data_IF_889038618608
#
_entry.id   IF_889038618608
#
_cell.length_a   1.000
_cell.length_b   1.000
_cell.length_c   1.000
_cell.angle_alpha   90.00
_cell.angle_beta   90.00
_cell.angle_gamma   90.00
#
_symmetry.space_group_name_H-M   'P 1'
#
loop_
_entity.id
_entity.type
_entity.pdbx_description
1 polymer ?
#
# COMPACT_ATOMS: atom_id res chain seq x y z
N UNK A 1 20.22 -65.66 63.22
CA UNK A 1 19.69 -63.38 63.10
C UNK A 1 20.67 -63.71 62.05
N UNK A 2 21.02 -63.73 61.31
CA UNK A 2 21.79 -63.63 59.65
C UNK A 2 20.86 -63.65 58.30
N UNK A 3 20.15 -65.19 58.45
CA UNK A 3 19.74 -65.46 57.39
C UNK A 3 18.60 -64.88 57.21
N UNK A 4 18.00 -64.52 58.31
CA UNK A 4 16.41 -63.62 58.30
C UNK A 4 16.37 -62.45 57.63
N UNK A 5 17.60 -61.59 58.42
CA UNK A 5 17.66 -60.25 57.62
C UNK A 5 17.99 -60.12 56.23
N UNK A 6 19.24 -61.02 55.86
CA UNK A 6 19.21 -61.36 54.36
C UNK A 6 17.98 -61.66 52.96
N UNK A 7 16.95 -62.49 53.46
CA UNK A 7 15.55 -62.82 53.44
C UNK A 7 14.86 -61.59 53.08
N UNK A 8 14.69 -60.80 54.27
CA UNK A 8 14.40 -59.44 53.88
C UNK A 8 14.82 -58.64 52.91
N UNK A 9 16.06 -58.13 53.08
CA UNK A 9 16.63 -57.54 51.94
C UNK A 9 16.47 -57.95 50.55
N UNK A 10 16.38 -58.97 50.37
CA UNK A 10 16.42 -59.95 48.99
C UNK A 10 14.51 -59.76 48.64
N UNK A 11 13.73 -59.95 49.97
CA UNK A 11 12.69 -59.17 49.00
C UNK A 11 12.26 -58.09 49.08
N UNK A 12 13.21 -57.09 49.43
CA UNK A 12 12.83 -55.60 49.51
C UNK A 12 13.47 -55.20 48.28
N UNK A 13 14.48 -55.71 47.68
CA UNK A 13 15.34 -56.02 46.39
C UNK A 13 14.30 -56.04 45.33
N UNK A 14 13.78 -57.51 45.52
CA UNK A 14 12.64 -57.94 44.33
C UNK A 14 11.50 -57.02 44.20
N UNK A 15 10.99 -56.46 45.30
CA UNK A 15 10.24 -55.42 45.85
C UNK A 15 10.63 -54.09 44.47
N UNK A 16 11.77 -53.94 45.13
CA UNK A 16 12.43 -52.45 44.02
C UNK A 16 12.30 -52.40 42.83
N UNK A 17 12.85 -53.41 42.35
CA UNK A 17 13.28 -54.37 41.14
C UNK A 17 11.70 -54.51 40.27
N UNK A 18 10.72 -54.44 40.70
CA UNK A 18 9.62 -54.98 40.43
C UNK A 18 8.97 -53.61 40.07
N UNK A 19 9.11 -52.99 41.11
CA UNK A 19 8.36 -51.37 40.91
C UNK A 19 9.32 -50.62 39.58
N UNK A 20 10.22 -50.54 39.52
CA UNK A 20 11.66 -50.15 38.78
C UNK A 20 11.36 -50.64 37.37
N UNK A 21 10.90 -52.13 36.98
CA UNK A 21 10.57 -52.49 35.81
C UNK A 21 8.76 -51.83 35.52
N UNK A 22 8.18 -51.69 36.49
CA UNK A 22 6.92 -51.37 36.15
C UNK A 22 7.15 -49.94 35.59
N UNK A 23 8.27 -49.15 36.57
CA UNK A 23 7.99 -47.28 35.82
C UNK A 23 9.05 -47.54 34.57
N UNK A 24 9.70 -48.44 34.42
CA UNK A 24 10.08 -48.31 32.96
C UNK A 24 9.47 -48.95 31.80
N UNK A 25 8.44 -49.84 31.98
CA UNK A 25 6.91 -50.22 31.18
C UNK A 25 5.60 -49.18 30.54
N UNK A 26 5.60 -48.47 31.67
CA UNK A 26 4.74 -47.17 31.63
C UNK A 26 5.55 -45.88 30.88
N UNK A 27 7.00 -45.82 31.18
CA UNK A 27 8.01 -44.87 30.54
C UNK A 27 7.76 -45.67 29.13
N UNK A 28 7.65 -46.37 28.62
CA UNK A 28 8.31 -47.20 27.08
C UNK A 28 6.81 -47.31 26.50
N UNK A 29 5.62 -47.27 26.79
CA UNK A 29 4.72 -47.27 26.97
C UNK A 29 3.98 -45.54 26.58
N UNK A 30 4.67 -44.29 27.05
CA UNK A 30 4.47 -43.33 27.34
C UNK A 30 5.15 -42.86 26.43
N UNK A 31 6.26 -43.21 25.79
CA UNK A 31 7.12 -42.56 24.56
C UNK A 31 6.69 -43.15 23.63
N UNK A 32 6.11 -44.29 23.18
CA UNK A 32 5.29 -44.79 22.05
C UNK A 32 3.82 -44.17 21.87
N UNK A 33 3.51 -43.55 22.67
CA UNK A 33 2.06 -42.79 22.40
C UNK A 33 2.15 -41.37 22.10
N UNK A 34 3.15 -40.60 22.93
CA UNK A 34 4.04 -39.35 22.40
C UNK A 34 4.67 -39.53 21.04
N UNK A 35 5.29 -40.61 20.88
CA UNK A 35 5.63 -40.88 19.16
C UNK A 35 4.78 -40.85 18.24
N UNK A 36 3.76 -41.72 18.72
CA UNK A 36 2.42 -41.73 17.62
C UNK A 36 1.71 -40.72 17.74
N UNK A 37 1.74 -39.47 18.68
CA UNK A 37 1.13 -38.16 19.05
C UNK A 37 1.57 -37.02 17.65
N UNK A 38 2.85 -37.11 17.77
CA UNK A 38 4.01 -36.31 17.37
C UNK A 38 4.09 -36.46 15.61
N UNK A 39 3.81 -38.28 15.26
CA UNK A 39 3.25 -38.58 14.20
C UNK A 39 2.27 -37.88 13.18
N UNK A 40 1.16 -38.11 13.98
CA UNK A 40 -0.41 -37.50 14.01
C UNK A 40 0.09 -35.33 13.63
N UNK A 41 0.78 -35.10 14.95
CA UNK A 41 0.50 -33.33 14.96
C UNK A 41 1.46 -32.74 13.82
N UNK A 42 2.58 -33.47 13.03
CA UNK A 42 3.17 -33.19 12.38
C UNK A 42 2.80 -32.74 10.69
N UNK A 43 1.82 -33.37 10.51
CA UNK A 43 1.16 -32.57 9.15
C UNK A 43 0.20 -31.75 9.43
N UNK A 44 -0.59 -32.06 10.94
CA UNK A 44 -1.67 -30.43 11.03
C UNK A 44 -1.10 -29.50 11.29
N UNK A 45 0.36 -29.38 11.95
CA UNK A 45 1.38 -28.01 11.89
C UNK A 45 1.61 -28.16 10.52
N UNK A 46 2.00 -28.57 9.73
CA UNK A 46 2.67 -28.57 8.36
C UNK A 46 1.54 -27.32 7.87
N UNK A 47 -0.01 -27.99 7.76
CA UNK A 47 -0.84 -27.17 7.28
C UNK A 47 -1.46 -26.39 7.80
N UNK A 48 -1.43 -25.92 9.36
CA UNK A 48 -1.36 -24.81 10.33
C UNK A 48 -0.75 -23.67 9.64
N UNK A 49 0.61 -24.25 9.65
CA UNK A 49 1.83 -23.04 9.26
C UNK A 49 1.25 -22.45 7.62
N UNK A 50 1.31 -23.69 6.57
CA UNK A 50 1.05 -23.37 5.35
C UNK A 50 -0.15 -22.13 5.44
N UNK A 51 -1.35 -22.84 6.19
CA UNK A 51 -2.22 -21.80 5.75
C UNK A 51 -2.26 -20.26 6.39
N UNK A 52 -1.46 -20.63 7.54
CA UNK A 52 -1.05 -19.03 8.15
C UNK A 52 -0.25 -17.96 7.16
N UNK A 53 0.58 -18.95 6.36
CA UNK A 53 1.24 -18.32 5.54
C UNK A 53 0.39 -18.03 4.22
N UNK A 54 -0.37 -18.73 3.87
CA UNK A 54 -1.73 -18.11 2.94
C UNK A 54 -2.81 -17.01 3.27
N UNK A 55 -3.13 -17.04 4.64
CA UNK A 55 -3.54 -15.91 4.90
C UNK A 55 -2.94 -14.71 5.40
N UNK A 56 -1.31 -14.22 5.63
CA UNK A 56 -0.54 -13.58 5.38
C UNK A 56 -0.35 -12.90 3.76
N UNK A 57 0.00 -13.74 3.11
CA UNK A 57 -0.40 -13.32 1.73
C UNK A 57 -1.32 -12.57 1.45
N UNK A 58 -2.92 -13.02 1.67
CA UNK A 58 -4.22 -12.73 0.81
C UNK A 58 -4.27 -11.23 2.06
N UNK A 59 -3.92 -11.74 2.57
CA UNK A 59 -3.92 -9.90 3.67
C UNK A 59 -3.05 -8.87 2.98
N UNK A 60 -1.82 -9.35 2.98
CA UNK A 60 -1.08 -8.03 2.14
C UNK A 60 -1.64 -8.00 0.77
N UNK A 61 -2.02 -8.92 -0.16
CA UNK A 61 -2.66 -8.30 -1.27
C UNK A 61 -3.86 -7.92 -1.32
N UNK A 62 -5.00 -8.13 -0.10
CA UNK A 62 -5.57 -7.10 0.11
C UNK A 62 -5.57 -5.69 0.50
N UNK A 63 -4.30 -5.51 0.97
CA UNK A 63 -3.58 -4.10 1.40
C UNK A 63 -3.52 -3.09 0.27
N UNK A 64 -2.36 -4.22 -0.48
CA UNK A 64 -2.19 -3.81 -2.26
C UNK A 64 -3.08 -3.66 -2.76
N UNK A 65 -4.33 -4.17 -2.75
CA UNK A 65 -5.68 -3.83 -3.72
C UNK A 65 -6.08 -2.96 -3.38
N UNK A 66 -5.83 -2.54 -1.78
CA UNK A 66 -6.74 -1.16 -1.59
C UNK A 66 -6.28 0.10 -1.94
N UNK A 67 -4.72 0.19 -1.45
CA UNK A 67 -3.54 1.09 -2.14
C UNK A 67 -3.78 1.22 -3.88
N UNK A 68 -4.17 0.07 -4.63
CA UNK A 68 -4.23 0.42 -6.44
C UNK A 68 -5.61 0.88 -6.45
N UNK A 69 -6.74 0.81 -5.36
CA UNK A 69 -7.98 1.16 -5.54
C UNK A 69 -7.82 2.55 -5.57
N UNK A 70 -7.26 3.18 -4.45
CA UNK A 70 -7.20 4.57 -3.97
C UNK A 70 -6.11 5.44 -4.91
N UNK A 71 -5.49 5.00 -5.31
CA UNK A 71 -4.66 5.76 -6.44
C UNK A 71 -5.22 5.88 -7.74
N UNK A 72 -6.24 4.67 -8.03
CA UNK A 72 -7.32 4.57 -9.29
C UNK A 72 -8.70 5.57 -9.18
N UNK A 73 -9.06 5.95 -7.85
CA UNK A 73 -9.96 6.91 -7.80
C UNK A 73 -9.55 8.45 -7.99
N UNK A 74 -8.18 8.79 -6.81
CA UNK A 74 -7.33 9.89 -7.01
C UNK A 74 -7.18 10.25 -8.77
N UNK A 75 -6.77 9.16 -9.69
CA UNK A 75 -6.37 9.45 -10.85
C UNK A 75 -7.58 9.55 -11.83
N UNK A 76 -8.89 9.14 -11.27
CA UNK A 76 -10.55 9.82 -12.08
C UNK A 76 -11.01 10.94 -11.75
N UNK A 77 -10.82 11.40 -10.67
CA UNK A 77 -11.30 12.68 -9.57
C UNK A 77 -10.23 13.71 -10.54
N UNK A 78 -8.89 13.80 -10.59
CA UNK A 78 -8.12 14.49 -11.00
C UNK A 78 -8.69 14.50 -13.01
N UNK A 79 -8.52 13.37 -13.86
CA UNK A 79 -8.64 13.29 -14.86
C UNK A 79 -10.90 14.17 -15.26
N UNK A 80 -11.66 13.40 -14.06
CA UNK A 80 -13.12 14.49 -14.45
C UNK A 80 -12.77 15.83 -14.20
N UNK A 81 -11.56 16.20 -13.42
CA UNK A 81 -11.96 17.65 -13.08
C UNK A 81 -11.00 18.20 -14.32
N UNK A 82 -9.85 17.87 -15.23
CA UNK A 82 -8.98 18.38 -16.29
C UNK A 82 -10.26 18.11 -17.18
N UNK A 83 -11.07 17.41 -17.27
CA UNK A 83 -12.41 16.98 -18.71
C UNK A 83 -12.99 18.57 -18.71
N UNK A 84 -13.53 19.14 -17.08
CA UNK A 84 -14.74 19.51 -16.71
C UNK A 84 -14.27 21.16 -17.16
N UNK A 85 -13.19 21.53 -16.91
CA UNK A 85 -12.31 22.38 -17.50
C UNK A 85 -11.81 22.72 -18.73
N UNK A 86 -11.83 21.66 -19.54
CA UNK A 86 -11.93 21.93 -21.25
C UNK A 86 -13.32 22.18 -21.83
N UNK A 87 -14.23 21.73 -21.15
CA UNK A 87 -15.46 22.08 -21.06
C UNK A 87 -15.88 23.46 -20.91
N UNK A 88 -15.12 24.19 -19.72
CA UNK A 88 -15.48 25.59 -19.32
C UNK A 88 -14.50 26.49 -19.82
N UNK A 89 -15.60 26.87 -20.56
CA UNK A 89 -14.61 28.65 -22.05
C UNK A 89 -14.50 29.70 -21.03
N UNK A 90 -14.44 29.61 -20.12
CA UNK A 90 -14.52 31.19 -18.40
C UNK A 90 -12.96 30.99 -18.65
N UNK A 91 -12.53 32.19 -18.13
CA UNK A 91 -11.23 32.22 -16.92
C UNK A 91 -11.40 31.94 -15.97
N UNK A 92 -10.35 30.80 -16.03
CA UNK A 92 -10.22 30.33 -14.25
C UNK A 92 -10.35 31.34 -12.64
N UNK A 93 -10.86 31.15 -11.92
CA UNK A 93 -10.44 32.04 -10.86
C UNK A 93 -9.50 32.00 -10.29
N UNK A 94 -8.69 32.56 -9.51
CA UNK A 94 -7.50 32.46 -9.34
C UNK A 94 -6.78 31.31 -8.07
N UNK A 95 -8.49 31.16 -7.12
CA UNK A 95 -8.42 29.66 -6.29
C UNK A 95 -9.08 28.44 -7.39
N UNK A 96 -8.71 28.49 -8.46
CA UNK A 96 -8.75 27.74 -9.09
C UNK A 96 -7.51 26.87 -9.66
N UNK A 97 -6.42 27.64 -9.97
CA UNK A 97 -5.45 27.42 -10.43
C UNK A 97 -4.47 26.95 -9.34
N UNK A 98 -4.49 27.19 -7.99
CA UNK A 98 -3.83 26.35 -6.81
C UNK A 98 -4.54 25.22 -7.07
N UNK A 99 -5.74 24.80 -7.09
CA UNK A 99 -6.45 23.76 -7.19
C UNK A 99 -6.33 22.86 -8.55
N UNK A 100 -5.68 23.68 -9.76
CA UNK A 100 -4.97 22.66 -10.78
C UNK A 100 -4.12 22.32 -10.80
N UNK A 101 -3.01 22.68 -10.46
CA UNK A 101 -1.65 22.53 -9.61
C UNK A 101 -1.23 21.28 -8.81
N UNK A 102 -3.00 21.48 -7.82
CA UNK A 102 -2.75 20.17 -6.98
C UNK A 102 -3.15 19.17 -7.30
N UNK A 103 -4.39 19.14 -8.24
CA UNK A 103 -4.89 17.97 -9.83
C UNK A 103 -3.45 17.32 -10.40
N UNK A 104 -2.38 18.13 -11.17
CA UNK A 104 -0.81 17.93 -11.99
C UNK A 104 -0.45 17.09 -10.91
N UNK A 105 -0.28 17.55 -9.75
CA UNK A 105 1.01 17.18 -8.76
C UNK A 105 0.13 15.21 -8.30
N UNK A 106 -1.39 15.26 -8.32
CA UNK A 106 -1.74 14.15 -7.86
C UNK A 106 -1.78 12.72 -8.88
N UNK A 107 -1.77 13.54 -10.03
CA UNK A 107 -1.64 12.83 -11.56
C UNK A 107 -0.02 12.31 -11.08
N UNK A 108 0.80 13.05 -11.39
CA UNK A 108 1.83 12.73 -11.61
C UNK A 108 2.77 11.95 -10.26
N UNK A 109 1.41 11.92 -8.82
CA UNK A 109 2.04 11.02 -7.99
C UNK A 109 1.49 9.38 -8.29
N UNK A 110 0.23 9.24 -8.73
CA UNK A 110 -0.45 8.00 -9.39
C UNK A 110 0.29 7.91 -10.40
N UNK A 111 1.08 8.45 -11.95
CA UNK A 111 2.18 8.01 -12.63
C UNK A 111 3.37 6.86 -11.92
N UNK A 112 3.76 8.02 -11.12
CA UNK A 112 4.84 7.39 -10.36
C UNK A 112 4.81 5.91 -9.78
N UNK A 113 3.50 5.95 -9.02
CA UNK A 113 2.75 4.70 -7.91
C UNK A 113 2.57 3.18 -9.16
N UNK A 114 2.45 3.85 -10.47
CA UNK A 114 2.05 2.88 -11.46
C UNK A 114 3.19 2.66 -12.13
N UNK A 115 3.95 3.00 -12.17
CA UNK A 115 5.61 3.16 -13.08
C UNK A 115 6.70 2.34 -12.21
N UNK A 116 6.79 2.58 -10.68
CA UNK A 116 7.14 1.45 -9.60
C UNK A 116 6.33 0.13 -9.98
N UNK A 117 5.75 -0.25 -10.25
CA UNK A 117 4.98 -1.39 -10.03
C UNK A 117 4.53 -2.15 -11.13
N UNK A 118 5.34 -1.71 -11.79
CA UNK A 118 5.43 -2.39 -13.23
C UNK A 118 5.50 -4.04 -14.17
N UNK A 119 5.14 -4.79 -12.94
CA UNK A 119 5.15 -6.27 -13.40
C UNK A 119 3.56 -6.72 -13.42
N UNK A 120 2.80 -5.85 -13.28
CA UNK A 120 1.40 -5.92 -13.20
C UNK A 120 0.93 -5.72 -14.75
N UNK A 121 0.00 -6.19 -15.43
CA UNK A 121 -0.56 -5.90 -16.66
C UNK A 121 -1.29 -4.39 -16.60
N UNK A 122 -2.09 -4.71 -15.56
CA UNK A 122 -2.87 -3.10 -15.29
C UNK A 122 -2.38 -2.09 -15.11
N UNK A 123 -1.49 -2.27 -13.99
CA UNK A 123 -0.64 -0.83 -14.10
C UNK A 123 -0.20 -0.12 -15.05
N UNK A 124 0.44 -1.10 -16.69
CA UNK A 124 0.63 -0.15 -17.47
C UNK A 124 -0.25 0.65 -17.91
N UNK A 125 -1.73 -0.09 -18.41
CA UNK A 125 -2.97 0.47 -18.74
C UNK A 125 -2.64 1.82 -17.83
N UNK A 126 -2.99 1.60 -17.00
CA UNK A 126 -3.43 2.92 -15.42
C UNK A 126 -2.38 3.74 -16.18
N UNK A 127 -0.99 3.77 -16.01
CA UNK A 127 -0.01 4.28 -16.12
C UNK A 127 0.18 5.30 -17.59
N UNK A 128 -0.15 4.38 -18.47
CA UNK A 128 -0.48 5.62 -19.72
C UNK A 128 -1.64 5.83 -19.88
N UNK A 129 -2.84 5.55 -19.22
CA UNK A 129 -3.88 6.95 -19.00
C UNK A 129 -3.17 7.77 -18.28
N UNK A 130 -2.82 7.85 -16.95
CA UNK A 130 -2.30 8.88 -16.10
C UNK A 130 -1.29 9.41 -17.00
N UNK A 131 -0.56 9.43 -17.80
CA UNK A 131 0.67 10.00 -18.55
C UNK A 131 -0.35 10.93 -19.49
N UNK A 132 -1.35 9.92 -20.47
CA UNK A 132 -1.82 11.32 -21.52
C UNK A 132 -2.82 12.26 -20.94
N UNK A 133 -3.42 12.20 -19.50
CA UNK A 133 -3.45 13.33 -18.58
C UNK A 133 -2.72 14.18 -18.13
N UNK A 134 -2.05 13.76 -17.67
CA UNK A 134 -0.74 14.45 -17.19
C UNK A 134 -0.41 15.27 -18.26
N UNK A 135 -0.09 14.94 -19.40
CA UNK A 135 0.51 16.15 -20.91
C UNK A 135 -0.61 16.53 -21.52
N UNK A 136 -2.07 16.07 -21.47
CA UNK A 136 -2.98 17.21 -20.80
C UNK A 136 -2.88 18.45 -20.42
N UNK A 137 -2.77 17.80 -19.32
CA UNK A 137 -3.05 19.40 -18.04
C UNK A 137 -1.99 20.20 -18.35
N UNK A 138 -0.90 20.01 -18.77
CA UNK A 138 0.47 20.37 -18.78
C UNK A 138 0.57 21.58 -19.86
N UNK A 139 -0.10 21.04 -20.89
CA UNK A 139 -0.53 21.75 -22.10
C UNK A 139 -1.56 22.77 -21.77
N UNK A 140 -2.63 22.25 -21.08
CA UNK A 140 -3.73 23.34 -20.28
C UNK A 140 -3.40 24.37 -19.61
N UNK A 141 -1.79 24.13 -18.43
CA UNK A 141 -1.41 25.09 -17.82
C UNK A 141 -0.50 25.97 -18.31
N UNK A 142 0.47 25.40 -20.15
CA UNK A 142 0.69 26.22 -20.95
C UNK A 142 0.00 27.23 -21.54
N UNK A 143 -1.28 27.12 -21.44
CA UNK A 143 -2.41 27.70 -22.73
C UNK A 143 -2.66 28.95 -21.78
N UNK A 144 -3.41 28.90 -20.28
CA UNK A 144 -3.81 29.52 -19.23
C UNK A 144 -2.21 30.46 -19.38
N UNK A 145 -1.17 29.97 -18.72
CA UNK A 145 -0.14 30.68 -18.63
C UNK A 145 0.55 31.60 -19.96
N UNK A 146 0.20 31.48 -20.94
CA UNK A 146 0.02 32.31 -22.13
C UNK A 146 -1.03 33.44 -22.05
N UNK A 147 -2.12 32.91 -21.91
CA UNK A 147 -3.14 33.46 -21.62
C UNK A 147 -3.03 34.82 -20.57
N UNK A 148 -2.68 34.60 -19.34
CA UNK A 148 -2.34 35.30 -18.56
C UNK A 148 -1.27 35.91 -18.69
N UNK A 149 -0.21 35.81 -19.29
CA UNK A 149 0.61 36.65 -20.00
C UNK A 149 0.39 37.66 -20.88
N UNK A 150 -0.50 37.57 -21.76
CA UNK A 150 -1.15 38.02 -23.02
C UNK A 150 -1.69 39.34 -22.52
N UNK A 151 -2.90 39.09 -21.12
CA UNK A 151 -3.65 39.78 -21.16
C UNK A 151 -2.92 40.79 -19.76
N UNK A 152 -1.60 40.50 -19.32
CA UNK A 152 -0.79 41.53 -18.60
C UNK A 152 0.19 42.21 -19.04
N UNK A 153 0.37 41.78 -20.69
CA UNK A 153 1.11 42.98 -21.57
C UNK A 153 0.15 43.94 -22.24
N UNK A 154 -0.88 42.94 -22.24
CA UNK A 154 -2.12 44.79 -22.91
C UNK A 154 -2.53 45.33 -21.79
N UNK A 155 -2.16 44.92 -20.04
CA UNK A 155 -2.32 46.12 -19.39
C UNK A 155 -1.42 47.07 -19.17
N UNK A 156 -0.32 46.12 -19.36
CA UNK A 156 0.78 47.36 -19.34
C UNK A 156 1.13 48.30 -20.56
N UNK A 157 0.51 47.99 -21.89
CA UNK A 157 0.43 49.01 -22.72
C UNK A 157 -0.56 50.14 -22.61
N UNK A 158 -1.60 49.69 -22.20
CA UNK A 158 -2.96 50.44 -21.89
C UNK A 158 -2.45 51.83 -20.81
N UNK A 159 -1.67 51.36 -20.06
CA UNK A 159 -0.93 52.15 -18.90
C UNK A 159 0.12 53.42 -19.64
N UNK A 160 0.85 53.11 -20.41
CA UNK A 160 1.58 54.53 -21.25
C UNK A 160 0.71 55.01 -21.96
N UNK A 161 -0.29 55.03 -22.54
CA UNK A 161 -1.18 55.88 -23.69
C UNK A 161 -2.33 57.05 -22.46
N UNK A 162 -2.30 56.70 -21.18
CA UNK A 162 -3.07 57.99 -20.78
C UNK A 162 -2.16 59.33 -19.88
N UNK A 163 -0.86 59.50 -20.51
CA UNK A 163 0.07 60.49 -19.72
C UNK A 163 0.84 61.36 -21.36
N UNK A 164 -0.24 61.91 -21.61
CA UNK A 164 0.41 63.41 -22.56
C UNK A 164 -1.05 64.36 -23.18
N UNK A 165 -1.63 64.83 -22.16
CA UNK A 165 -2.32 65.47 -22.22
C UNK A 165 -2.71 66.62 -21.51
N UNK A 166 -1.37 67.34 -21.43
CA UNK A 166 -1.02 68.71 -20.57
C UNK A 166 -1.43 69.78 -21.86
N UNK A 167 -2.82 70.27 -21.10
CA UNK A 167 -3.17 72.08 -21.09
C UNK A 167 -2.07 72.89 -21.81
N UNK A 168 -2.64 72.81 -23.27
CA UNK A 168 -2.31 74.46 -23.88
C UNK A 168 -3.84 75.54 -23.04
N UNK A 169 -3.05 76.29 -22.89
CA UNK A 169 -3.76 77.30 -21.74
C UNK A 169 -3.23 78.57 -22.55
N UNK A 170 -4.56 79.39 -23.76
CA UNK A 170 -3.64 80.43 -23.73
C UNK A 170 -5.46 80.94 -24.32
N UNK A 171 -5.46 82.23 -23.77
CA UNK A 171 -6.27 83.32 -24.25
C UNK A 171 -7.47 83.73 -23.42
#
# INVERSE_FOLDING_TARGET
>A
AMGSRTRTLRRLLERSQGATDQTADIVRATDAQLGELAAIMAPIQNRTHSLANAHKNLSRVAEDTESWLEQLEVAWAAGARVDRQRGAHSPPRPDDVTADLACVDALAAAQRFFSDRRAFKGAESSRRHAGELLDKSLVQCEEEFRRLLDAHAKAAEGTTGTGTGLVEDDG
#
